data_IF_894459655542
#
_entry.id   IF_894459655542
#
_cell.length_a   1.000
_cell.length_b   1.000
_cell.length_c   1.000
_cell.angle_alpha   90.00
_cell.angle_beta   90.00
_cell.angle_gamma   90.00
#
_symmetry.space_group_name_H-M   'P 1'
#
loop_
_entity.id
_entity.type
_entity.pdbx_description
1 polymer ?
#
# COMPACT_ATOMS: atom_id res chain seq x y z
N UNK A 1 -11.55 11.19 -7.42
CA UNK A 1 -11.04 11.57 -5.58
C UNK A 1 -10.16 11.94 -5.21
N UNK A 2 -9.99 12.63 -4.03
CA UNK A 2 -8.68 13.24 -3.81
C UNK A 2 -7.79 12.51 -2.30
N UNK A 3 -6.80 11.63 -2.51
CA UNK A 3 -6.57 11.00 -1.41
C UNK A 3 -5.06 11.50 -0.91
N UNK A 4 -4.66 11.93 0.24
CA UNK A 4 -4.01 12.69 1.28
C UNK A 4 -3.25 11.57 1.47
N UNK A 5 -1.99 11.37 1.83
CA UNK A 5 -1.24 10.37 2.10
C UNK A 5 -1.18 10.06 3.64
N UNK A 6 -1.79 11.13 4.73
CA UNK A 6 -1.93 10.94 5.81
C UNK A 6 -3.40 10.01 6.31
N UNK A 7 -3.60 9.86 4.99
CA UNK A 7 -4.77 9.28 5.13
C UNK A 7 -4.98 7.20 5.04
N UNK A 8 -3.85 7.22 4.20
CA UNK A 8 -3.36 6.07 3.92
C UNK A 8 -2.54 5.37 4.78
N UNK A 9 -2.01 6.55 5.67
CA UNK A 9 -0.85 5.83 7.09
C UNK A 9 -1.49 4.34 7.44
N UNK A 10 -0.09 3.34 7.73
CA UNK A 10 -1.12 2.45 9.09
C UNK A 10 -0.89 0.78 8.25
N UNK A 11 -1.27 -0.24 8.71
CA UNK A 11 -1.08 -1.41 8.42
C UNK A 11 -2.49 -1.69 7.20
N UNK A 12 -2.23 -2.10 6.69
CA UNK A 12 -3.52 -2.84 5.84
C UNK A 12 -3.40 -3.95 5.21
N UNK A 13 -4.28 -4.68 5.44
CA UNK A 13 -4.32 -6.77 5.31
C UNK A 13 -5.39 -6.72 4.20
N UNK A 14 -4.77 -7.93 3.74
CA UNK A 14 -5.59 -8.63 2.68
C UNK A 14 -5.34 -10.23 2.96
N UNK A 15 -6.62 -11.21 2.44
CA UNK A 15 -6.23 -12.62 3.03
C UNK A 15 -6.93 -13.14 1.81
N UNK A 16 -5.88 -14.36 1.54
CA UNK A 16 -6.42 -14.80 0.81
C UNK A 16 -5.77 -16.20 0.93
N UNK A 17 -7.23 -17.52 1.29
CA UNK A 17 -6.78 -18.41 2.29
C UNK A 17 -6.41 -18.26 3.08
N UNK A 18 -5.56 -18.90 3.52
CA UNK A 18 -4.62 -18.69 4.65
C UNK A 18 -3.43 -17.65 4.31
N UNK A 19 -3.17 -17.62 3.36
CA UNK A 19 -2.06 -16.09 3.48
C UNK A 19 -2.63 -15.31 3.59
N UNK A 20 -1.40 -13.90 4.33
CA UNK A 20 -1.79 -12.70 4.63
C UNK A 20 -0.77 -11.90 3.86
N UNK A 21 -1.38 -11.21 2.97
CA UNK A 21 -0.98 -9.78 2.44
C UNK A 21 -0.84 -8.55 3.35
N UNK A 22 0.29 -8.26 3.71
CA UNK A 22 0.47 -6.63 4.42
C UNK A 22 0.77 -5.69 3.85
N UNK A 23 0.33 -4.67 3.99
CA UNK A 23 0.45 -3.19 3.34
C UNK A 23 0.55 -2.53 4.12
N UNK A 24 2.14 -2.39 4.24
CA UNK A 24 2.20 -1.12 5.40
C UNK A 24 2.75 -0.06 4.91
N UNK A 25 2.22 1.46 5.63
CA UNK A 25 2.57 2.26 4.98
C UNK A 25 3.05 3.31 5.93
N UNK A 26 4.15 3.83 6.22
CA UNK A 26 4.36 4.69 7.05
C UNK A 26 5.49 6.02 6.54
N UNK A 27 5.11 7.02 7.96
CA UNK A 27 5.64 8.34 7.06
C UNK A 27 7.49 8.16 7.28
N UNK A 28 8.02 8.97 6.63
CA UNK A 28 9.81 9.20 6.17
C UNK A 28 9.80 10.20 7.63
N UNK A 29 9.14 11.72 7.22
CA UNK A 29 9.40 12.91 7.73
C UNK A 29 8.58 12.65 9.10
N UNK A 30 9.28 13.47 10.32
CA UNK A 30 8.34 14.15 11.31
C UNK A 30 8.09 15.07 11.12
N UNK A 31 6.72 15.87 11.18
CA UNK A 31 6.10 16.98 11.18
C UNK A 31 4.48 16.71 10.88
N UNK A 32 3.94 18.51 10.58
CA UNK A 32 2.55 18.20 10.42
C UNK A 32 2.46 17.77 9.06
N UNK A 33 3.57 17.82 7.72
CA UNK A 33 3.47 17.86 6.52
C UNK A 33 4.16 16.94 6.18
N UNK A 34 3.74 15.32 5.82
CA UNK A 34 3.40 14.06 5.60
C UNK A 34 3.40 14.42 4.03
N UNK A 35 4.95 14.69 3.29
CA UNK A 35 5.09 14.73 1.72
C UNK A 35 5.28 13.06 1.47
N UNK A 36 6.11 12.40 2.45
CA UNK A 36 7.01 11.14 1.95
C UNK A 36 6.38 10.19 2.73
N UNK A 37 5.84 8.90 2.86
CA UNK A 37 6.39 7.61 2.64
C UNK A 37 6.66 6.53 2.47
N UNK A 38 7.34 5.29 3.57
CA UNK A 38 7.79 4.34 2.99
C UNK A 38 6.60 3.20 2.78
N UNK A 39 6.63 2.49 1.86
CA UNK A 39 5.58 1.44 2.06
C UNK A 39 6.47 0.17 1.95
N UNK A 40 5.90 -0.40 2.78
CA UNK A 40 6.30 -2.66 2.30
C UNK A 40 5.05 -3.62 2.05
N UNK A 41 5.20 -4.29 0.84
CA UNK A 41 3.79 -5.42 1.12
C UNK A 41 4.68 -6.39 1.22
N UNK A 42 4.07 -7.43 1.94
CA UNK A 42 4.77 -8.80 1.99
C UNK A 42 3.50 -9.49 2.03
N UNK A 43 3.69 -10.48 1.35
CA UNK A 43 2.90 -11.95 1.47
C UNK A 43 3.52 -12.54 2.49
N UNK A 44 2.45 -13.01 3.81
CA UNK A 44 3.31 -14.44 4.81
C UNK A 44 1.97 -15.35 5.26
N UNK A 45 2.83 -17.00 5.42
CA UNK A 45 2.00 -17.48 6.43
C UNK A 45 1.38 -16.70 7.66
N UNK A 46 0.26 -17.54 8.41
CA UNK A 46 0.03 -16.78 9.76
C UNK A 46 0.99 -17.29 10.67
N UNK A 47 1.89 -17.97 10.43
CA UNK A 47 2.98 -18.42 11.50
C UNK A 47 4.18 -17.59 11.34
N UNK A 48 4.73 -16.43 10.11
CA UNK A 48 5.36 -15.94 9.65
C UNK A 48 6.01 -15.92 8.96
N UNK A 49 5.92 -17.15 8.15
CA UNK A 49 7.02 -17.40 7.08
C UNK A 49 6.93 -16.75 6.03
N UNK A 50 7.51 -15.35 5.81
CA UNK A 50 7.45 -14.58 4.19
C UNK A 50 7.65 -15.34 3.04
N UNK A 51 7.26 -15.05 1.79
CA UNK A 51 6.89 -15.53 0.98
C UNK A 51 7.72 -14.48 -0.05
N UNK A 52 7.12 -13.35 -0.10
CA UNK A 52 8.23 -12.27 -0.86
C UNK A 52 8.00 -10.66 0.12
N UNK A 53 8.50 -9.94 -0.13
CA UNK A 53 8.76 -8.52 0.70
C UNK A 53 9.06 -7.29 -0.43
N UNK A 54 8.23 -6.57 -0.49
CA UNK A 54 8.84 -4.95 -1.69
C UNK A 54 8.81 -4.38 -0.51
N UNK A 55 9.98 -2.72 -0.81
CA UNK A 55 9.65 -1.68 0.00
C UNK A 55 10.00 -0.92 -0.95
N UNK A 56 9.63 0.76 -0.40
CA UNK A 56 10.29 1.85 -1.50
C UNK A 56 9.53 2.87 -0.88
N UNK A 57 10.01 4.01 -1.25
CA UNK A 57 9.02 5.22 -0.91
C UNK A 57 8.06 5.34 -1.65
N UNK A 58 7.04 5.73 -1.41
CA UNK A 58 5.80 5.97 -2.24
C UNK A 58 5.24 7.87 -2.18
N UNK A 59 4.48 7.77 -2.92
CA UNK A 59 4.23 9.56 -3.07
C UNK A 59 2.51 9.20 -3.75
N UNK A 60 1.51 10.12 -2.95
CA UNK A 60 -0.03 10.05 -3.57
C UNK A 60 -0.02 10.62 -4.74
N UNK A 61 -0.12 10.38 -6.42
CA UNK A 61 -0.66 11.10 -7.42
C UNK A 61 -1.95 11.44 -7.84
N UNK A 62 -2.21 12.36 -7.42
CA UNK A 62 -3.84 12.72 -7.60
C UNK A 62 -4.38 13.63 -8.82
N UNK A 63 -5.15 13.10 -10.07
CA UNK A 63 -5.21 13.51 -10.83
C UNK A 63 -6.48 14.20 -11.31
N UNK A 64 -7.05 15.33 -11.88
CA UNK A 64 -8.19 16.09 -12.19
C UNK A 64 -9.16 15.06 -12.55
N UNK A 65 -10.25 14.50 -12.06
CA UNK A 65 -11.31 13.87 -12.33
C UNK A 65 -10.79 12.17 -12.69
N UNK A 66 -10.00 11.87 -12.73
CA UNK A 66 -9.43 10.49 -12.34
C UNK A 66 -9.22 9.45 -10.25
N UNK A 67 -8.94 8.27 -10.82
CA UNK A 67 -8.59 7.95 -10.19
C UNK A 67 -6.82 7.85 -9.56
N UNK A 68 -7.07 8.38 -7.88
CA UNK A 68 -5.36 8.19 -7.61
C UNK A 68 -4.36 7.27 -7.86
N UNK A 69 -3.14 7.43 -8.00
CA UNK A 69 -2.60 6.41 -8.24
C UNK A 69 -1.33 6.20 -6.88
N UNK A 70 -0.59 5.36 -6.36
CA UNK A 70 0.47 5.38 -5.79
C UNK A 70 1.84 5.08 -6.71
N UNK A 71 2.39 6.01 -6.44
CA UNK A 71 3.50 6.08 -7.15
C UNK A 71 4.66 5.02 -6.37
N UNK A 72 5.50 4.59 -6.50
CA UNK A 72 6.99 3.99 -5.87
C UNK A 72 7.94 4.11 -6.67
N UNK A 73 8.72 4.89 -5.80
CA UNK A 73 10.17 5.39 -5.78
C UNK A 73 11.60 4.18 -5.15
N UNK A 74 12.17 4.02 -6.07
CA UNK A 74 13.49 3.15 -5.24
C UNK A 74 13.30 1.81 -4.78
N UNK A 75 12.39 1.14 -5.46
CA UNK A 75 12.15 -0.38 -5.16
C UNK A 75 12.99 -1.22 -4.79
N UNK A 76 12.78 -2.23 -4.14
CA UNK A 76 13.69 -3.46 -3.54
C UNK A 76 12.86 -4.10 -2.90
N UNK A 77 12.77 -5.05 -4.01
CA UNK A 77 12.12 -6.60 -3.90
C UNK A 77 12.68 -8.49 -3.89
N UNK A 78 12.34 -8.58 -3.28
CA UNK A 78 12.89 -10.05 -3.04
C UNK A 78 12.70 -11.16 -4.18
N UNK A 79 11.31 -11.06 -4.97
CA UNK A 79 11.03 -11.63 -6.33
C UNK A 79 10.01 -10.89 -7.23
N UNK A 80 10.00 -10.66 -8.47
CA UNK A 80 9.70 -10.17 -9.37
C UNK A 80 8.11 -10.59 -9.21
N UNK A 81 7.51 -9.32 -8.89
CA UNK A 81 5.49 -9.35 -9.39
C UNK A 81 5.39 -7.66 -9.54
N UNK A 82 5.50 -8.12 -11.12
CA UNK A 82 5.01 -6.99 -11.81
C UNK A 82 3.34 -6.52 -11.47
N UNK A 83 2.76 -7.07 -10.96
CA UNK A 83 1.03 -6.22 -10.92
C UNK A 83 1.31 -5.48 -9.53
N UNK A 84 2.47 -5.19 -8.64
CA UNK A 84 3.19 -4.17 -7.88
C UNK A 84 3.70 -3.08 -8.00
N UNK A 85 3.64 -2.69 -8.95
CA UNK A 85 4.58 -2.16 -9.89
C UNK A 85 3.99 -0.53 -10.09
N UNK A 86 2.28 -0.51 -10.37
CA UNK A 86 1.29 -0.18 -10.90
C UNK A 86 0.24 -0.21 -9.72
N UNK A 87 -0.06 0.96 -8.67
CA UNK A 87 -1.27 0.62 -8.23
C UNK A 87 -1.77 1.92 -8.08
N UNK A 88 -3.70 1.86 -8.36
CA UNK A 88 -4.42 2.11 -8.33
C UNK A 88 -5.43 2.62 -6.84
N UNK A 89 -5.74 3.38 -6.28
CA UNK A 89 -6.57 3.43 -5.21
C UNK A 89 -7.94 3.94 -5.68
N UNK A 90 -8.77 2.67 -6.25
CA UNK A 90 -9.84 2.45 -7.20
C UNK A 90 -11.20 2.61 -6.18
N UNK A 91 -11.24 2.42 -4.77
CA UNK A 91 -11.88 3.10 -3.93
C UNK A 91 -11.41 2.93 -2.40
N UNK A 92 -11.70 4.26 -1.71
CA UNK A 92 -11.27 4.61 0.06
C UNK A 92 -11.79 4.55 0.28
N UNK A 93 -12.36 4.31 2.09
CA UNK A 93 -12.97 4.62 2.81
C UNK A 93 -11.35 4.08 4.42
N UNK A 94 -11.92 4.86 5.47
CA UNK A 94 -11.06 4.90 6.58
C UNK A 94 -10.52 3.46 7.15
N UNK A 95 -11.55 2.65 6.66
CA UNK A 95 -11.42 0.93 7.16
C UNK A 95 -10.83 -0.19 6.12
N UNK A 96 -11.03 0.12 4.53
CA UNK A 96 -11.29 -0.29 3.51
C UNK A 96 -10.18 0.15 2.36
N UNK A 97 -9.42 -0.23 2.14
CA UNK A 97 -8.85 0.15 0.73
C UNK A 97 -8.76 -0.60 -0.92
N UNK A 98 -9.54 -0.70 -1.69
CA UNK A 98 -9.43 -1.00 -2.78
C UNK A 98 -8.04 -0.42 -3.74
N UNK A 99 -6.94 -1.38 -3.58
CA UNK A 99 -6.32 -1.11 -4.79
C UNK A 99 -6.14 -1.97 -5.91
N UNK A 100 -6.31 -1.10 -7.47
CA UNK A 100 -6.14 -1.86 -8.43
C UNK A 100 -4.75 -2.06 -8.89
N UNK A 101 -4.34 -3.20 -9.03
CA UNK A 101 -2.84 -3.64 -9.68
C UNK A 101 -2.73 -3.87 -10.80
N UNK A 102 -1.10 -3.53 -11.51
CA UNK A 102 -0.83 -3.27 -12.85
C UNK A 102 -1.18 -4.56 -13.99
N UNK A 103 -1.76 -5.36 -13.31
CA UNK A 103 -2.22 -6.13 -13.96
C UNK A 103 -4.10 -6.38 -14.67
N UNK A 104 -4.75 -5.21 -13.71
CA UNK A 104 -5.95 -5.11 -13.29
C UNK A 104 -6.94 -5.46 -12.20
N UNK A 105 -6.88 -6.69 -11.84
CA UNK A 105 -7.03 -6.99 -10.34
C UNK A 105 -7.20 -5.95 -9.78
N UNK A 106 -8.63 -6.73 -8.46
CA UNK A 106 -9.36 -5.12 -7.72
C UNK A 106 -8.93 -5.87 -6.46
N UNK A 107 -7.60 -5.76 -5.41
CA UNK A 107 -7.67 -6.04 -4.02
C UNK A 107 -8.09 -5.78 -3.02
N UNK A 108 -9.20 -6.03 -2.35
CA UNK A 108 -9.71 -5.18 -0.73
C UNK A 108 -8.34 -5.20 0.79
N UNK A 109 -8.45 -4.12 1.39
CA UNK A 109 -7.37 -4.29 2.42
C UNK A 109 -7.83 -3.68 3.11
N UNK A 110 -7.95 -3.91 4.20
CA UNK A 110 -8.73 -4.09 5.51
C UNK A 110 -7.59 -3.07 6.61
N UNK A 111 -7.68 -1.99 6.71
CA UNK A 111 -6.95 -1.29 7.84
C UNK A 111 -6.70 -2.12 9.55
N UNK A 112 -5.90 -2.85 9.76
CA UNK A 112 -5.76 -2.81 11.25
C UNK A 112 -5.33 -2.25 12.32
N UNK A 113 -4.65 -0.93 11.65
CA UNK A 113 -4.43 0.15 12.88
C UNK A 113 -3.14 1.26 12.29
N UNK A 114 -3.27 2.16 12.79
CA UNK A 114 -2.46 3.34 12.31
C UNK A 114 -1.12 3.04 12.93
N UNK A 115 -0.09 2.93 12.18
CA UNK A 115 1.23 2.51 12.88
C UNK A 115 1.71 4.24 13.47
N UNK A 116 1.52 4.52 14.20
CA UNK A 116 2.33 5.85 15.04
C UNK A 116 3.57 5.66 15.55
N UNK A 117 4.23 5.53 14.36
CA UNK A 117 6.23 5.59 14.45
C UNK A 117 6.12 7.04 14.99
#
# INVERSE_FOLDING_TARGET
MNIKLRQILGTWRHTNGNLLIDFNIRHINHGEDVTQAMFTIYQREPENTIHYEWQGAIEIVNHENDIPEISINDIIKTEEKPEYEKLKIWSFNPGEMYLELGNGDRVIFTKLGTIFG
#
